data_IF_677229314121
#
_entry.id   IF_677229314121
#
_cell.length_a   1.000
_cell.length_b   1.000
_cell.length_c   1.000
_cell.angle_alpha   90.00
_cell.angle_beta   90.00
_cell.angle_gamma   90.00
#
_symmetry.space_group_name_H-M   'P 1'
#
loop_
_entity.id
_entity.type
_entity.pdbx_description
1 polymer ?
#
# COMPACT_ATOMS: atom_id res chain seq x y z
N UNK A 1 7.24 11.22 -5.21
CA UNK A 1 7.98 11.43 -3.95
C UNK A 1 7.17 11.72 -2.49
N UNK A 2 7.09 13.39 -2.22
CA UNK A 2 6.24 13.32 -1.12
C UNK A 2 4.94 12.45 -0.66
N UNK A 3 3.48 12.12 -1.49
CA UNK A 3 2.59 11.81 -0.84
C UNK A 3 2.95 10.31 -0.41
N UNK A 4 3.97 9.28 -1.10
CA UNK A 4 4.72 8.48 -0.36
C UNK A 4 5.38 8.16 0.44
N UNK A 5 6.29 8.97 0.90
CA UNK A 5 6.90 9.11 2.08
C UNK A 5 5.93 9.57 3.37
N UNK A 6 4.53 10.26 3.15
CA UNK A 6 3.00 10.77 3.93
C UNK A 6 2.64 9.67 4.18
N UNK A 7 2.00 8.98 3.22
CA UNK A 7 1.81 7.53 3.67
C UNK A 7 2.38 6.41 4.00
N UNK A 8 3.96 6.06 3.98
CA UNK A 8 4.82 5.78 4.62
C UNK A 8 5.12 6.00 6.25
N UNK A 9 5.11 7.28 6.25
CA UNK A 9 5.08 7.41 7.85
C UNK A 9 3.66 7.45 8.74
N UNK A 10 2.32 7.29 7.89
CA UNK A 10 1.17 6.95 8.68
C UNK A 10 1.25 5.91 8.90
N UNK A 11 1.45 4.61 8.05
CA UNK A 11 0.72 3.27 8.02
C UNK A 11 2.14 2.63 8.91
N UNK A 12 3.69 2.72 8.74
CA UNK A 12 4.53 1.78 8.57
C UNK A 12 5.13 1.87 10.02
N UNK A 13 5.18 0.83 10.36
CA UNK A 13 5.26 1.08 12.34
C UNK A 13 7.21 0.59 12.12
N UNK A 14 7.73 1.02 13.20
CA UNK A 14 9.52 0.71 13.83
C UNK A 14 10.03 -1.01 13.53
N UNK A 15 8.89 -2.16 13.92
CA UNK A 15 9.71 -3.25 14.31
C UNK A 15 9.10 -3.72 12.49
N UNK A 16 10.54 -4.35 12.04
CA UNK A 16 10.35 -4.44 10.80
C UNK A 16 10.09 -6.19 10.76
N UNK A 17 9.33 -7.01 10.24
CA UNK A 17 9.06 -7.98 10.14
C UNK A 17 9.67 -8.84 8.74
N UNK A 18 10.07 -10.25 9.01
CA UNK A 18 10.03 -10.80 7.55
C UNK A 18 9.10 -11.65 6.94
N UNK A 19 9.07 -11.50 5.97
CA UNK A 19 8.29 -11.71 4.37
C UNK A 19 8.38 -12.59 3.41
N UNK A 20 8.18 -13.76 3.07
CA UNK A 20 8.59 -15.12 2.26
C UNK A 20 7.48 -14.36 0.80
N UNK A 21 7.94 -14.81 -0.55
CA UNK A 21 7.20 -14.82 -1.53
C UNK A 21 7.62 -15.81 -1.88
N UNK A 22 6.68 -16.60 -2.66
CA UNK A 22 6.69 -18.04 -3.22
C UNK A 22 6.03 -17.69 -4.82
N UNK A 23 6.50 -18.54 -6.02
CA UNK A 23 6.72 -18.34 -6.88
C UNK A 23 6.67 -16.81 -7.79
N UNK A 24 7.38 -16.19 -7.55
CA UNK A 24 7.80 -14.93 -8.27
C UNK A 24 8.96 -14.53 -7.74
N UNK A 25 9.90 -13.57 -9.14
CA UNK A 25 11.03 -13.16 -9.39
C UNK A 25 10.68 -12.15 -8.14
N UNK A 26 11.37 -12.36 -6.98
CA UNK A 26 11.74 -11.00 -5.89
C UNK A 26 12.18 -9.81 -6.53
N UNK A 27 13.00 -9.60 -7.39
CA UNK A 27 13.77 -8.48 -8.05
C UNK A 27 12.59 -7.80 -8.88
N UNK A 28 11.58 -8.32 -9.30
CA UNK A 28 10.40 -7.68 -9.74
C UNK A 28 9.09 -7.87 -8.96
N UNK A 29 9.00 -8.24 -8.12
CA UNK A 29 8.23 -8.19 -6.70
C UNK A 29 8.71 -8.41 -5.55
N UNK A 30 8.52 -7.21 -5.35
CA UNK A 30 9.76 -6.82 -3.43
C UNK A 30 7.74 -6.20 -2.99
N UNK A 31 8.43 -7.33 -1.58
CA UNK A 31 7.58 -7.20 -0.78
C UNK A 31 8.11 -7.26 0.56
N UNK A 32 7.18 -6.19 1.48
CA UNK A 32 7.94 -5.75 2.83
C UNK A 32 7.14 -5.64 3.75
N UNK A 33 7.09 -5.77 5.35
CA UNK A 33 6.32 -6.17 6.49
C UNK A 33 7.10 -5.41 7.65
N UNK A 34 6.22 -4.85 8.28
CA UNK A 34 6.32 -4.30 9.13
C UNK A 34 4.87 -4.24 10.27
N UNK A 35 5.06 -4.12 11.54
CA UNK A 35 4.16 -3.93 12.40
C UNK A 35 3.45 -2.51 12.11
N UNK A 36 2.19 -2.42 12.01
CA UNK A 36 1.74 -1.12 11.67
C UNK A 36 1.77 0.13 12.82
N UNK A 37 2.36 1.38 12.30
CA UNK A 37 2.58 2.42 13.09
C UNK A 37 1.47 2.92 14.45
N UNK A 38 2.01 2.25 15.55
CA UNK A 38 1.07 2.83 16.64
C UNK A 38 0.23 4.01 16.74
N UNK A 39 0.99 5.07 16.17
CA UNK A 39 0.13 6.08 16.51
C UNK A 39 -0.73 6.69 15.24
N UNK A 40 -0.94 5.61 14.65
CA UNK A 40 -2.52 5.80 13.61
C UNK A 40 -3.85 5.27 14.19
N UNK A 41 -3.94 6.30 14.89
CA UNK A 41 -5.41 5.65 15.63
C UNK A 41 -6.74 4.91 15.20
N UNK A 42 -6.52 4.85 13.63
CA UNK A 42 -7.10 3.56 13.20
C UNK A 42 -6.91 2.01 13.67
N UNK A 43 -5.87 2.03 13.77
CA UNK A 43 -5.17 0.66 13.74
C UNK A 43 -4.94 0.48 15.21
N UNK A 44 -4.32 -0.77 15.54
CA UNK A 44 -4.25 -0.97 17.10
C UNK A 44 -3.29 -1.93 17.29
N UNK A 45 -2.53 -2.15 18.13
CA UNK A 45 -1.34 -3.27 18.55
C UNK A 45 -2.14 -4.67 17.69
N UNK A 46 -1.21 -5.05 17.03
CA UNK A 46 -1.08 -6.80 16.39
C UNK A 46 -1.14 -6.11 14.96
N UNK A 47 -1.42 -5.26 14.35
CA UNK A 47 -1.84 -5.31 13.38
C UNK A 47 -0.77 -4.86 12.40
N UNK A 48 -0.60 -5.39 11.23
CA UNK A 48 0.88 -4.90 10.07
C UNK A 48 0.49 -4.71 8.99
N UNK A 49 1.73 -3.79 8.52
CA UNK A 49 1.34 -2.84 7.60
C UNK A 49 2.28 -3.91 6.48
N UNK A 50 1.84 -4.34 5.56
CA UNK A 50 2.29 -4.72 3.97
C UNK A 50 2.68 -3.64 2.93
N UNK A 51 3.58 -3.56 2.09
CA UNK A 51 3.87 -2.84 1.22
C UNK A 51 4.89 -3.64 0.30
N UNK A 52 4.22 -2.87 -1.51
CA UNK A 52 5.16 -4.33 -2.18
C UNK A 52 4.72 -2.85 -3.87
N UNK A 53 6.29 -3.59 -4.10
CA UNK A 53 6.71 -3.08 -5.61
C UNK A 53 6.14 -3.85 -7.19
N UNK A 54 5.61 -3.74 -7.70
CA UNK A 54 5.71 -4.53 -8.88
C UNK A 54 6.28 -3.79 -9.62
N UNK A 55 7.24 -4.78 -10.68
CA UNK A 55 8.26 -4.12 -11.85
C UNK A 55 8.18 -4.80 -12.65
N UNK A 56 6.72 -5.98 -12.68
CA UNK A 56 6.57 -6.33 -14.23
C UNK A 56 5.40 -5.29 -14.64
N UNK A 57 5.59 -5.66 -16.02
CA UNK A 57 4.34 -5.09 -17.19
C UNK A 57 3.45 -5.53 -16.89
N UNK A 58 2.59 -6.85 -16.03
CA UNK A 58 1.27 -7.23 -15.88
C UNK A 58 0.94 -6.99 -14.43
N UNK A 59 -0.44 -7.03 -14.28
CA UNK A 59 -0.96 -6.87 -13.01
C UNK A 59 -0.59 -8.16 -12.03
N UNK A 60 -0.03 -8.16 -10.99
CA UNK A 60 0.21 -9.01 -10.34
C UNK A 60 -0.55 -9.34 -8.99
N UNK A 61 -0.99 -11.05 -8.65
CA UNK A 61 -1.76 -10.85 -7.68
C UNK A 61 -1.18 -11.32 -6.36
N UNK A 62 -0.69 -11.02 -4.97
CA UNK A 62 -0.56 -11.62 -3.76
C UNK A 62 -1.90 -12.00 -3.06
N UNK A 63 -1.79 -13.60 -2.95
CA UNK A 63 -2.35 -14.18 -2.02
C UNK A 63 -1.76 -14.14 -0.28
N UNK A 64 -2.89 -13.28 0.82
CA UNK A 64 -2.00 -14.06 1.75
C UNK A 64 -2.35 -15.50 2.23
N UNK A 65 -1.28 -15.76 3.02
CA UNK A 65 -1.68 -17.28 4.18
C UNK A 65 -3.09 -17.56 4.15
N UNK A 66 -3.34 -18.58 4.84
CA UNK A 66 -4.78 -19.10 4.72
C UNK A 66 -4.67 -18.73 6.33
N UNK A 67 -4.07 -18.68 7.51
CA UNK A 67 -4.57 -18.35 8.99
C UNK A 67 -4.58 -16.57 8.69
N UNK A 68 -4.32 -15.87 7.57
CA UNK A 68 -4.80 -14.41 7.71
C UNK A 68 -5.82 -14.13 6.20
N UNK A 69 -6.34 -15.38 5.97
CA UNK A 69 -7.23 -14.86 4.77
C UNK A 69 -8.91 -14.03 5.61
N UNK A 70 -9.25 -14.41 6.46
CA UNK A 70 -10.34 -14.07 7.00
C UNK A 70 -9.77 -12.75 7.33
N UNK A 71 -8.97 -12.28 7.50
CA UNK A 71 -8.53 -10.31 7.81
C UNK A 71 -8.68 -9.88 7.15
N UNK A 72 -9.26 -8.58 7.67
CA UNK A 72 -9.96 -7.40 6.79
C UNK A 72 -8.72 -6.84 6.62
N UNK A 73 -8.72 -6.60 5.41
CA UNK A 73 -7.33 -5.56 4.52
C UNK A 73 -7.80 -3.97 4.03
N UNK A 74 -6.91 -3.01 4.43
CA UNK A 74 -6.99 -1.54 4.08
C UNK A 74 -6.33 -1.63 3.08
N UNK A 75 -6.69 -1.45 1.78
CA UNK A 75 -5.76 -1.17 1.10
C UNK A 75 -5.30 0.41 0.37
N UNK A 76 -3.96 0.79 0.05
CA UNK A 76 -3.75 2.12 -0.34
C UNK A 76 -2.60 2.08 -1.40
N UNK A 77 -3.51 1.75 -2.37
CA UNK A 77 -2.69 2.04 -3.92
C UNK A 77 -2.31 2.75 -4.44
N UNK A 78 -1.18 2.82 -4.84
CA UNK A 78 -0.66 4.59 -5.34
C UNK A 78 -0.64 4.02 -6.97
N UNK A 79 -1.05 5.03 -7.84
CA UNK A 79 -0.83 5.29 -9.36
C UNK A 79 -0.57 6.76 -10.04
N UNK A 80 -0.15 7.12 -10.92
CA UNK A 80 0.64 7.92 -11.32
C UNK A 80 -1.38 8.88 -12.30
N UNK A 81 -1.64 9.92 -11.68
CA UNK A 81 -2.86 10.46 -12.46
C UNK A 81 -1.97 11.01 -13.72
N UNK A 82 -3.27 10.87 -14.96
CA UNK A 82 -2.58 11.32 -16.12
C UNK A 82 -2.21 10.28 -17.29
N UNK A 83 -2.41 10.93 -18.03
CA UNK A 83 -1.71 10.21 -19.53
C UNK A 83 -0.24 10.21 -19.23
N UNK A 84 0.89 10.91 -18.18
CA UNK A 84 2.18 10.46 -18.65
C UNK A 84 2.99 9.42 -18.04
N UNK A 85 1.80 8.72 -17.12
CA UNK A 85 1.73 7.61 -16.43
C UNK A 85 3.24 7.73 -15.51
N UNK A 86 4.30 6.72 -15.03
CA UNK A 86 5.45 7.21 -14.17
C UNK A 86 6.05 8.06 -14.78
N UNK A 87 5.88 8.87 -15.64
CA UNK A 87 6.75 10.25 -15.77
C UNK A 87 5.31 11.30 -15.19
N UNK A 88 4.63 11.05 -14.89
CA UNK A 88 3.52 12.18 -13.81
C UNK A 88 3.61 12.69 -12.76
N UNK A 89 3.54 14.03 -12.36
CA UNK A 89 4.10 14.34 -11.17
C UNK A 89 2.63 14.27 -10.62
N UNK A 90 1.70 14.07 -10.61
CA UNK A 90 0.42 13.90 -9.36
C UNK A 90 0.19 12.41 -9.65
N UNK A 91 -0.34 12.41 -8.42
CA UNK A 91 -0.80 10.61 -7.84
C UNK A 91 -1.76 10.79 -7.34
N UNK A 92 -2.48 9.45 -7.55
CA UNK A 92 -3.58 9.11 -7.09
C UNK A 92 -3.38 7.84 -6.15
N UNK A 93 -4.26 8.21 -4.60
CA UNK A 93 -4.65 6.90 -3.79
C UNK A 93 -6.28 6.39 -3.94
N UNK A 94 -6.07 5.21 -4.49
CA UNK A 94 -6.72 4.33 -4.85
C UNK A 94 -7.98 5.21 -5.95
N UNK A 95 -7.43 5.78 -6.76
CA UNK A 95 -7.89 6.44 -7.75
C UNK A 95 -8.59 8.23 -7.24
N UNK A 96 -8.18 8.39 -6.03
CA UNK A 96 -8.73 9.81 -6.11
C UNK A 96 -6.75 10.64 -5.89
N UNK A 97 -7.19 11.87 -6.60
CA UNK A 97 -5.65 12.48 -6.93
C UNK A 97 -5.40 12.98 -5.43
N UNK A 98 -4.36 12.63 -5.35
CA UNK A 98 -4.14 13.60 -3.59
C UNK A 98 -3.11 15.08 -3.84
N UNK A 99 -3.69 16.08 -2.97
CA UNK A 99 -3.60 17.14 -3.24
C UNK A 99 -3.39 18.30 -2.10
N UNK A 100 -2.88 18.92 -1.69
CA UNK A 100 -3.21 19.59 -0.82
C UNK A 100 -4.50 20.43 -0.44
N UNK A 101 -5.39 20.58 0.18
CA UNK A 101 -6.67 21.03 0.29
C UNK A 101 -6.58 22.40 -0.19
N UNK A 102 -5.26 23.15 0.81
CA UNK A 102 -4.54 24.77 0.67
C UNK A 102 -3.59 24.39 1.11
N UNK A 103 -2.63 25.50 1.90
CA UNK A 103 -1.50 26.13 1.59
C UNK A 103 -0.68 25.13 3.04
N UNK A 104 -1.67 24.59 3.95
CA UNK A 104 -2.11 24.43 4.93
C UNK A 104 -2.32 23.49 5.53
N UNK A 105 -3.13 22.66 4.65
CA UNK A 105 -3.86 21.62 5.70
C UNK A 105 -3.50 20.45 4.06
N UNK A 106 -3.07 19.10 5.00
CA UNK A 106 -2.97 17.78 4.12
C UNK A 106 -4.15 16.95 3.45
N UNK A 107 -4.59 16.27 2.71
CA UNK A 107 -5.70 15.35 2.43
C UNK A 107 -5.17 14.47 3.57
N UNK A 108 -6.85 13.76 3.90
CA UNK A 108 -7.07 12.57 4.28
C UNK A 108 -6.48 11.23 3.16
N UNK A 109 -5.90 10.42 3.94
CA UNK A 109 -5.75 9.21 3.18
C UNK A 109 -6.82 8.37 3.28
N UNK A 110 -7.54 8.32 2.41
CA UNK A 110 -8.75 7.38 2.35
C UNK A 110 -8.24 5.90 2.23
N UNK A 111 -8.16 4.52 2.73
CA UNK A 111 -8.44 3.23 2.33
C UNK A 111 -9.62 3.40 1.26
N UNK A 112 -8.98 1.52 0.63
CA UNK A 112 -10.26 0.80 -0.08
C UNK A 112 -10.36 -0.21 1.17
N UNK A 113 -11.16 -0.36 1.54
CA UNK A 113 -11.31 -2.09 2.22
C UNK A 113 -11.38 -2.87 1.56
N UNK A 114 -10.67 -4.38 1.50
CA UNK A 114 -11.34 -5.26 0.81
C UNK A 114 -11.90 -6.40 1.22
N UNK A 115 -12.95 -7.38 0.80
CA UNK A 115 -13.32 -8.77 0.89
C UNK A 115 -12.10 -9.37 2.02
N UNK A 116 -12.60 -10.00 3.08
CA UNK A 116 -12.01 -11.13 3.53
C UNK A 116 -11.63 -12.30 2.56
N UNK A 117 -10.71 -12.99 1.96
CA UNK A 117 -9.78 -13.71 1.23
C UNK A 117 -9.54 -12.96 -0.10
N UNK A 118 -9.89 -12.03 -0.31
CA UNK A 118 -9.57 -11.05 -1.75
C UNK A 118 -7.74 -11.32 -2.24
N UNK A 119 -7.64 -11.25 -2.95
CA UNK A 119 -6.46 -11.04 -3.88
C UNK A 119 -6.33 -9.57 -4.05
N UNK A 120 -4.62 -9.69 -3.18
CA UNK A 120 -4.34 -8.41 -3.34
C UNK A 120 -3.58 -7.79 -4.71
N UNK A 121 -4.77 -7.27 -5.45
CA UNK A 121 -4.05 -6.85 -6.79
C UNK A 121 -2.86 -5.98 -7.10
N UNK A 122 -1.77 -6.16 -7.46
CA UNK A 122 -0.98 -4.78 -7.58
C UNK A 122 -0.61 -4.75 -9.38
N UNK A 123 -0.85 -3.39 -9.53
CA UNK A 123 -0.96 -3.04 -11.43
C UNK A 123 0.58 -3.08 -11.68
N UNK A 124 0.52 -2.74 -13.00
CA UNK A 124 1.99 -2.78 -13.98
C UNK A 124 2.13 -1.04 -13.67
#
# INVERSE_FOLDING_TARGET
DYWLSLLYKKLVGTKVLQVGLAGADKRKLRVYLHCTNSLNPKYREGDVTLFALNLYNVTQHLQLPEHLSSKHVDQYLLLPHGKENILSRSIELNGRVLRMLDDETLPELVEKPLGPGSLLGLPA
#
